data_IF_540798480829
#
_entry.id   IF_540798480829
#
_cell.length_a   1.000
_cell.length_b   1.000
_cell.length_c   1.000
_cell.angle_alpha   90.00
_cell.angle_beta   90.00
_cell.angle_gamma   90.00
#
_symmetry.space_group_name_H-M   'P 1'
#
loop_
_entity.id
_entity.type
_entity.pdbx_description
1 polymer ?
#
# COMPACT_ATOMS: atom_id res chain seq x y z
N UNK A 1 7.80 -4.99 14.56
CA UNK A 1 8.89 -5.96 13.60
C UNK A 1 8.49 -5.75 11.98
N UNK A 2 7.80 -5.08 11.81
CA UNK A 2 7.20 -5.08 10.19
C UNK A 2 7.65 -3.84 9.39
N UNK A 3 8.63 -4.11 8.37
CA UNK A 3 8.56 -3.38 6.92
C UNK A 3 8.02 -2.74 6.58
N UNK A 4 7.38 -1.50 6.29
CA UNK A 4 6.74 -1.16 5.01
C UNK A 4 7.73 -0.20 4.15
N UNK A 5 7.42 -0.15 3.04
CA UNK A 5 8.25 0.48 1.92
C UNK A 5 7.03 0.80 1.13
N UNK A 6 6.95 2.34 0.36
CA UNK A 6 6.10 3.19 0.02
C UNK A 6 7.00 3.42 -1.63
N UNK A 7 6.20 2.87 -2.55
CA UNK A 7 6.82 3.09 -4.22
C UNK A 7 5.95 4.12 -4.99
N UNK A 8 6.27 4.30 -5.79
CA UNK A 8 5.69 5.33 -6.94
C UNK A 8 5.65 6.95 -6.51
N UNK A 9 6.01 7.99 -7.05
CA UNK A 9 6.34 9.56 -6.40
C UNK A 9 4.96 9.77 -5.55
N UNK A 10 4.11 9.47 -5.62
CA UNK A 10 2.45 9.97 -5.79
C UNK A 10 2.59 9.53 -4.04
N UNK A 11 3.02 8.29 -3.56
CA UNK A 11 3.16 7.72 -2.46
C UNK A 11 4.42 8.75 -1.45
N UNK A 12 5.40 8.68 -1.80
CA UNK A 12 7.07 8.86 -1.45
C UNK A 12 6.29 10.72 -1.49
N UNK A 13 5.24 11.42 -1.87
CA UNK A 13 5.64 12.63 -1.80
C UNK A 13 4.09 12.47 -0.92
N UNK A 14 3.41 11.52 -0.47
CA UNK A 14 2.43 11.51 0.96
C UNK A 14 2.63 11.26 2.30
N UNK A 15 4.21 10.95 2.17
CA UNK A 15 4.43 10.30 3.42
C UNK A 15 6.04 11.39 3.60
N UNK A 16 6.94 11.75 4.97
CA UNK A 16 7.48 11.84 5.13
C UNK A 16 9.10 10.91 4.69
N UNK A 17 8.52 9.77 5.40
CA UNK A 17 9.68 8.48 5.05
C UNK A 17 8.70 7.09 4.26
N UNK A 18 9.41 7.33 3.02
CA UNK A 18 9.60 6.09 2.27
C UNK A 18 9.72 4.73 2.75
N UNK A 19 10.15 4.48 3.79
CA UNK A 19 10.55 3.02 4.39
C UNK A 19 10.11 3.39 5.78
N UNK A 20 9.63 2.68 6.57
CA UNK A 20 9.32 2.79 7.69
C UNK A 20 9.26 1.62 8.53
N UNK A 21 9.67 1.18 10.03
CA UNK A 21 9.70 0.02 10.91
C UNK A 21 8.47 0.37 11.93
N UNK A 22 7.82 -0.43 11.81
CA UNK A 22 6.35 -0.60 12.41
C UNK A 22 6.43 -1.87 13.59
N UNK A 23 6.34 -0.96 14.97
CA UNK A 23 5.99 -2.28 15.78
C UNK A 23 4.73 -2.61 15.55
N UNK A 24 4.48 -4.31 16.25
CA UNK A 24 3.01 -5.02 15.73
C UNK A 24 2.98 -6.07 17.12
N UNK A 25 2.10 -5.77 17.87
CA UNK A 25 1.86 -6.44 18.95
C UNK A 25 1.08 -7.88 18.83
N UNK A 26 1.10 -8.47 17.58
CA UNK A 26 0.38 -9.73 17.25
C UNK A 26 0.63 -9.36 15.86
N UNK A 27 -0.38 -10.67 15.33
CA UNK A 27 -0.85 -10.78 13.65
C UNK A 27 -1.53 -9.49 13.23
N UNK A 28 -1.99 -9.00 12.83
CA UNK A 28 -2.91 -7.52 11.86
C UNK A 28 -2.90 -7.92 10.65
N UNK A 29 -3.84 -7.30 10.03
CA UNK A 29 -3.96 -7.31 8.33
C UNK A 29 -3.27 -6.10 8.08
N UNK A 30 -2.81 -5.98 6.66
CA UNK A 30 -2.36 -4.79 6.38
C UNK A 30 -3.03 -3.27 6.10
N UNK A 31 -4.33 -3.56 6.40
CA UNK A 31 -5.36 -2.21 6.45
C UNK A 31 -5.37 -1.78 7.85
N UNK A 32 -5.41 -3.06 9.28
CA UNK A 32 -5.16 -2.80 10.56
C UNK A 32 -3.41 -1.76 10.42
N UNK A 33 -2.42 -2.37 10.18
CA UNK A 33 -1.32 -1.92 10.12
C UNK A 33 -0.93 -0.37 9.76
N UNK A 34 -1.89 -0.14 8.46
CA UNK A 34 -1.85 1.08 8.13
C UNK A 34 -3.05 2.13 9.23
N UNK A 35 -3.75 1.14 9.90
CA UNK A 35 -5.29 2.20 10.26
C UNK A 35 -4.57 2.61 11.80
N UNK A 36 -3.52 1.59 12.07
CA UNK A 36 -2.73 1.62 13.59
C UNK A 36 -1.86 2.51 13.33
N UNK A 37 -0.85 2.73 12.32
CA UNK A 37 -0.16 3.95 12.93
C UNK A 37 -0.20 4.91 11.61
N UNK A 38 -1.61 5.77 11.75
CA UNK A 38 -1.98 7.13 11.04
C UNK A 38 -0.95 7.90 11.32
N UNK A 39 -0.47 8.39 12.16
CA UNK A 39 0.54 9.81 12.61
C UNK A 39 1.69 9.43 12.02
N UNK A 40 2.08 8.05 10.91
CA UNK A 40 2.84 8.44 10.08
C UNK A 40 2.71 8.20 8.16
N UNK A 41 1.53 7.34 8.58
CA UNK A 41 0.87 7.06 7.31
C UNK A 41 -0.38 7.70 6.73
N UNK A 42 -1.19 8.94 7.45
CA UNK A 42 -2.17 9.38 7.34
C UNK A 42 -2.43 9.76 5.57
N UNK A 43 -1.23 10.25 4.73
CA UNK A 43 -1.34 10.33 3.37
C UNK A 43 -1.35 9.17 2.63
N UNK A 44 -1.33 8.01 3.06
CA UNK A 44 -1.66 6.60 2.45
C UNK A 44 -2.71 6.64 2.23
N UNK A 45 -3.41 6.61 3.37
CA UNK A 45 -4.96 5.87 3.60
C UNK A 45 -6.07 6.64 2.33
N UNK A 46 -5.74 7.97 2.21
CA UNK A 46 -6.96 8.04 0.88
C UNK A 46 -6.46 7.36 -0.45
N UNK A 47 -5.56 6.95 -0.75
CA UNK A 47 -4.92 5.68 -1.69
C UNK A 47 -5.53 4.46 -1.65
N UNK A 48 -5.73 4.23 -0.22
CA UNK A 48 -6.19 2.47 0.33
C UNK A 48 -7.85 2.90 0.51
N UNK A 49 -8.52 4.12 0.25
CA UNK A 49 -9.89 4.28 0.12
C UNK A 49 -10.18 4.23 -0.96
N UNK A 50 -9.17 4.73 -1.81
CA UNK A 50 -9.58 4.75 -3.40
C UNK A 50 -9.46 2.88 -3.87
N UNK A 51 -8.39 2.05 -3.48
CA UNK A 51 -8.05 1.22 -3.70
C UNK A 51 -7.26 1.28 -4.61
N UNK A 52 -6.39 2.28 -4.84
CA UNK A 52 -5.27 2.68 -5.66
C UNK A 52 -3.83 2.16 -5.30
N UNK A 53 -3.61 1.15 -4.28
CA UNK A 53 -3.02 1.03 -3.82
C UNK A 53 -2.65 -1.06 -3.75
N UNK A 54 -1.20 -1.50 -4.75
CA UNK A 54 -1.20 -2.66 -4.71
C UNK A 54 -0.42 -2.94 -4.01
N UNK A 55 -0.66 -3.78 -3.19
CA UNK A 55 -0.04 -4.80 -1.91
C UNK A 55 0.89 -5.99 -2.19
N UNK A 56 2.34 -5.94 -1.92
CA UNK A 56 2.57 -6.81 -1.63
C UNK A 56 3.47 -7.25 -0.13
N UNK A 57 3.43 -8.77 0.42
CA UNK A 57 3.73 -8.99 1.35
C UNK A 57 4.58 -9.76 1.29
N UNK A 58 5.66 -9.92 1.63
CA UNK A 58 7.35 -11.09 1.51
C UNK A 58 7.33 -11.13 -0.22
N UNK A 59 7.00 -10.35 -0.81
CA UNK A 59 7.17 -10.22 -2.46
C UNK A 59 6.02 -11.01 -3.14
N UNK A 60 5.45 -11.44 -2.29
CA UNK A 60 3.75 -11.70 -2.82
C UNK A 60 2.48 -10.64 -2.72
N UNK A 61 1.91 -10.87 -4.14
CA UNK A 61 0.46 -9.70 -4.27
C UNK A 61 -0.17 -10.15 -3.38
N UNK A 62 -0.83 -9.53 -2.59
CA UNK A 62 -1.88 -9.21 -1.21
C UNK A 62 -2.90 -8.49 -1.63
N UNK A 63 -3.93 -8.67 -0.69
CA UNK A 63 -4.47 -6.96 -0.52
C UNK A 63 -4.42 -6.92 0.36
N UNK A 64 -5.61 -5.80 1.29
CA UNK A 64 -5.65 -5.14 2.53
C UNK A 64 -6.20 -6.23 3.50
N UNK A 65 -6.85 -6.93 3.05
CA UNK A 65 -7.09 -8.28 4.20
C UNK A 65 -5.83 -9.02 4.74
N UNK A 66 -4.67 -8.91 4.27
CA UNK A 66 -4.11 -9.73 4.28
C UNK A 66 -2.94 -9.73 5.51
N UNK A 67 -3.14 -11.17 6.50
CA UNK A 67 -2.23 -11.39 7.69
C UNK A 67 -0.84 -10.52 7.28
N UNK A 68 -0.23 -9.72 8.58
CA UNK A 68 1.00 -9.52 8.29
C UNK A 68 1.58 -9.52 10.14
N UNK A 69 2.33 -10.16 10.39
CA UNK A 69 2.90 -10.57 11.73
C UNK A 69 4.90 -9.98 11.45
N UNK A 70 5.48 -10.23 12.79
CA UNK A 70 6.36 -9.68 12.72
C UNK A 70 7.18 -10.43 12.11
N UNK A 71 8.35 -9.35 11.31
CA UNK A 71 9.25 -10.00 10.50
C UNK A 71 9.13 -9.88 9.30
N UNK A 72 8.09 -9.56 8.95
CA UNK A 72 7.44 -9.30 7.45
C UNK A 72 7.66 -7.76 6.72
N UNK A 73 7.31 -7.74 4.98
CA UNK A 73 7.61 -6.70 4.65
C UNK A 73 6.64 -6.37 3.80
N UNK A 74 6.23 -5.72 3.88
CA UNK A 74 5.37 -5.03 3.36
C UNK A 74 5.16 -4.01 2.01
N UNK A 75 4.96 -4.10 1.02
CA UNK A 75 5.44 -2.98 -0.25
C UNK A 75 3.99 -2.47 0.08
N UNK A 76 4.03 -1.22 -0.33
CA UNK A 76 2.43 -0.43 -1.18
C UNK A 76 2.93 0.75 -2.11
N UNK A 77 3.03 0.60 -3.68
CA UNK A 77 2.65 1.12 -4.61
C UNK A 77 1.95 1.69 -5.23
N UNK A 78 1.38 2.81 -5.23
CA UNK A 78 0.30 3.74 -5.88
C UNK A 78 0.27 3.11 -7.37
N UNK A 79 -1.11 2.54 -7.13
CA UNK A 79 -1.42 1.81 -8.51
C UNK A 79 -2.63 2.54 -8.97
N UNK A 80 -2.63 3.88 -10.26
CA UNK A 80 -3.78 4.56 -10.18
C UNK A 80 -3.92 3.21 -11.68
N UNK A 81 -5.50 2.55 -11.44
CA UNK A 81 -6.37 2.29 -12.55
C UNK A 81 -6.69 3.21 -13.51
N UNK A 82 -6.48 4.14 -14.34
CA UNK A 82 -7.33 4.52 -15.53
C UNK A 82 -8.29 3.62 -15.77
N UNK A 83 -9.71 3.60 -15.75
CA UNK A 83 -10.44 3.20 -16.47
C UNK A 83 -10.66 3.08 -17.57
N UNK A 84 -9.32 1.86 -18.22
CA UNK A 84 -8.98 2.55 -20.08
C UNK A 84 -10.87 1.75 -20.22
N UNK A 85 -11.61 2.75 -20.32
CA UNK A 85 -12.77 2.99 -21.54
C UNK A 85 -11.91 2.70 -22.76
N UNK A 86 -12.10 1.55 -23.30
CA UNK A 86 -10.70 0.32 -24.04
C UNK A 86 -10.63 1.50 -25.10
N UNK A 87 -9.30 1.91 -25.84
CA UNK A 87 -8.83 2.24 -26.88
C UNK A 87 -9.78 1.45 -28.05
N UNK A 88 -10.71 2.23 -28.23
CA UNK A 88 -12.02 1.89 -29.83
C UNK A 88 -10.73 2.10 -30.58
N UNK A 89 -9.92 1.23 -31.10
CA UNK A 89 -9.22 0.83 -32.35
C UNK A 89 -9.74 0.84 -33.48
N UNK A 90 -10.28 2.06 -34.07
CA UNK A 90 -11.37 2.64 -35.57
C UNK A 90 -9.97 2.05 -36.27
N UNK A 91 -10.15 0.64 -36.96
CA UNK A 91 -9.64 0.54 -38.22
C UNK A 91 -10.13 1.45 -39.26
N UNK A 92 -8.95 2.57 -39.51
CA UNK A 92 -9.88 3.25 -41.08
C UNK A 92 -9.66 2.15 -41.87
#
# INVERSE_FOLDING_TARGET
MVTVLLFGETLRQAVEEPELSLDVGGVTTVKGLLEANQDKLAGVLPFMAKGELLVTVNRKVGALDTAVKDGDTVKLTHQFNPTFDGAMWHNP
#
